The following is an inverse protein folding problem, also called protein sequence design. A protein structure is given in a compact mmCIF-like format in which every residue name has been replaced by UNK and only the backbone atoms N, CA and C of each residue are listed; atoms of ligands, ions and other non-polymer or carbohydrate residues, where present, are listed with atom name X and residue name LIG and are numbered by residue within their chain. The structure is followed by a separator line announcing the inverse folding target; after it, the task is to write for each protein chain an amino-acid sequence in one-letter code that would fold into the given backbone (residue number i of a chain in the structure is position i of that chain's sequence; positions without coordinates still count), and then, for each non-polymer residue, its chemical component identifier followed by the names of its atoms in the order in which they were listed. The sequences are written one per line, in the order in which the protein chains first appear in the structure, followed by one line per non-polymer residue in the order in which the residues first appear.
data_IF_911168236914
#
_entry.id   IF_911168236914
#
_cell.length_a   1.000
_cell.length_b   1.000
_cell.length_c   1.000
_cell.angle_alpha   90.00
_cell.angle_beta   90.00
_cell.angle_gamma   90.00
#
_symmetry.space_group_name_H-M   'P 1'
#
loop_
_entity.id
_entity.type
_entity.pdbx_description
1 polymer ?
#
# COMPACT_ATOMS: atom_id res chain seq x y z
N UNK A 1 -21.76 -30.25 -5.33
CA UNK A 1 -23.19 -29.76 -5.14
C UNK A 1 -23.46 -28.41 -5.15
N UNK A 2 -24.47 -28.19 -6.02
CA UNK A 2 -25.79 -28.29 -6.84
C UNK A 2 -26.24 -27.56 -7.13
N UNK A 3 -26.94 -27.20 -7.93
CA UNK A 3 -28.01 -26.13 -8.50
C UNK A 3 -29.06 -25.81 -7.58
N UNK A 4 -29.62 -24.57 -7.63
CA UNK A 4 -31.02 -24.04 -8.77
C UNK A 4 -31.55 -22.92 -8.30
N UNK A 5 -31.39 -22.43 -9.23
CA UNK A 5 -32.58 -21.04 -9.54
C UNK A 5 -33.65 -21.07 -9.87
N UNK A 6 -35.08 -20.65 -9.84
CA UNK A 6 -36.12 -20.98 -10.32
C UNK A 6 -36.63 -20.42 -11.73
N UNK A 7 -36.84 -20.89 -12.31
CA UNK A 7 -37.58 -19.96 -13.66
C UNK A 7 -38.84 -19.89 -13.49
N UNK A 8 -40.28 -19.50 -14.34
CA UNK A 8 -41.59 -18.98 -13.91
C UNK A 8 -42.92 -20.06 -14.69
N UNK A 9 -43.95 -20.05 -13.75
CA UNK A 9 -45.12 -20.74 -13.91
C UNK A 9 -45.95 -19.76 -14.81
N UNK A 10 -46.83 -20.34 -15.54
CA UNK A 10 -47.20 -19.79 -16.92
C UNK A 10 -49.02 -20.15 -16.74
N UNK A 11 -50.02 -18.93 -16.90
CA UNK A 11 -51.08 -19.70 -17.32
C UNK A 11 -51.84 -19.56 -16.24
N UNK A 12 -53.27 -18.73 -16.37
CA UNK A 12 -55.12 -19.78 -16.16
C UNK A 12 -55.51 -18.51 -17.37
N UNK A 13 -56.02 -19.58 -17.77
CA UNK A 13 -57.71 -18.85 -19.14
C UNK A 13 -58.48 -18.68 -18.15
N UNK A 14 -59.39 -18.02 -18.96
CA UNK A 14 -60.79 -18.06 -18.54
C UNK A 14 -61.40 -17.07 -19.87
N UNK A 15 -62.40 -18.03 -20.48
CA UNK A 15 -63.46 -18.35 -21.75
C UNK A 15 -64.93 -17.53 -21.16
N UNK A 16 -65.00 -17.36 -21.79
CA UNK A 16 -66.55 -17.16 -21.85
C UNK A 16 -67.07 -16.42 -22.94
N UNK A 17 -67.93 -17.10 -23.83
CA UNK A 17 -69.24 -16.55 -24.29
C UNK A 17 -69.39 -15.58 -25.16
N UNK A 18 -69.87 -15.78 -26.62
CA UNK A 18 -71.15 -16.01 -27.77
C UNK A 18 -71.86 -15.04 -27.97
N UNK A 19 -72.06 -14.96 -29.32
CA UNK A 19 -73.16 -14.60 -30.06
C UNK A 19 -72.94 -13.21 -31.23
N UNK A 20 -73.23 -13.96 -32.35
CA UNK A 20 -74.04 -13.47 -33.57
C UNK A 20 -73.82 -12.00 -34.26
N UNK A 21 -73.53 -12.31 -35.89
CA UNK A 21 -73.90 -11.86 -37.03
C UNK A 21 -74.09 -10.09 -37.56
N UNK A 22 -72.80 -10.23 -38.69
CA UNK A 22 -73.81 -9.17 -39.81
C UNK A 22 -73.80 -7.87 -39.63
N UNK A 23 -73.43 -7.28 -41.30
CA UNK A 23 -73.16 -5.99 -40.90
C UNK A 23 -71.98 -5.10 -41.80
N UNK A 24 -72.04 -5.72 -43.28
CA UNK A 24 -71.35 -4.62 -44.08
C UNK A 24 -70.34 -3.38 -43.92
N UNK A 25 -69.18 -3.52 -44.89
CA UNK A 25 -68.53 -2.84 -44.87
C UNK A 25 -68.64 -2.06 -46.47
N UNK A 26 -68.91 -0.71 -46.14
CA UNK A 26 -67.21 -0.25 -46.81
C UNK A 26 -66.63 1.55 -46.62
N UNK A 27 -65.57 1.60 -45.90
CA UNK A 27 -64.68 2.64 -46.32
C UNK A 27 -63.42 2.12 -46.10
N UNK A 28 -62.90 2.38 -47.73
CA UNK A 28 -61.40 2.57 -47.85
C UNK A 28 -60.84 3.96 -47.23
N UNK A 29 -60.53 3.84 -45.92
CA UNK A 29 -59.52 5.08 -45.81
C UNK A 29 -58.05 4.16 -45.44
N UNK A 30 -57.32 4.68 -46.80
CA UNK A 30 -55.80 4.16 -46.61
C UNK A 30 -55.33 4.81 -45.95
N UNK A 31 -55.62 3.76 -44.47
CA UNK A 31 -54.41 3.80 -43.68
C UNK A 31 -52.82 3.33 -44.81
N UNK A 32 -51.97 4.30 -45.21
CA UNK A 32 -50.94 4.19 -45.69
C UNK A 32 -49.88 2.94 -44.95
N UNK A 33 -50.27 2.40 -45.24
CA UNK A 33 -49.08 1.15 -44.51
C UNK A 33 -47.73 1.91 -44.36
N UNK A 34 -47.26 2.72 -44.36
CA UNK A 34 -46.12 3.12 -43.89
C UNK A 34 -45.02 1.83 -43.94
N UNK A 35 -44.27 2.19 -45.25
CA UNK A 35 -43.56 0.78 -45.90
C UNK A 35 -42.80 0.24 -44.62
N UNK A 36 -43.03 -0.96 -44.27
CA UNK A 36 -42.36 -1.32 -43.38
C UNK A 36 -40.75 -0.91 -43.31
N UNK A 37 -40.17 -0.42 -44.36
CA UNK A 37 -38.88 0.28 -44.68
C UNK A 37 -38.65 1.11 -43.91
N UNK A 38 -39.49 2.38 -44.23
CA UNK A 38 -39.53 3.66 -43.08
C UNK A 38 -39.88 3.58 -41.29
N UNK A 39 -40.34 2.53 -40.96
CA UNK A 39 -40.17 1.94 -39.64
C UNK A 39 -38.71 1.53 -39.36
N UNK A 40 -38.14 0.17 -40.51
CA UNK A 40 -36.86 0.28 -40.18
C UNK A 40 -35.99 1.19 -40.05
N UNK A 41 -35.92 2.06 -40.83
CA UNK A 41 -35.06 3.08 -41.05
C UNK A 41 -34.94 4.12 -40.13
N UNK A 42 -36.39 4.42 -38.94
CA UNK A 42 -36.48 5.22 -37.76
C UNK A 42 -35.96 4.54 -37.39
N UNK A 43 -36.10 3.40 -37.09
CA UNK A 43 -35.40 2.33 -35.90
C UNK A 43 -33.67 2.41 -35.75
N UNK A 44 -33.42 2.22 -36.98
CA UNK A 44 -31.92 2.21 -37.16
C UNK A 44 -31.32 3.64 -36.91
N UNK A 45 -31.88 4.55 -37.71
CA UNK A 45 -31.55 6.57 -36.70
C UNK A 45 -31.33 6.74 -35.49
N UNK A 46 -32.53 6.13 -34.87
CA UNK A 46 -32.41 5.94 -33.23
C UNK A 46 -31.10 5.11 -32.29
N UNK A 47 -31.08 3.99 -33.87
CA UNK A 47 -29.80 3.23 -33.02
C UNK A 47 -28.13 3.77 -33.26
N UNK A 48 -28.03 4.76 -34.44
CA UNK A 48 -26.67 4.93 -34.96
C UNK A 48 -26.99 6.38 -34.12
N UNK A 49 -28.16 7.25 -33.48
CA UNK A 49 -27.43 8.52 -33.17
C UNK A 49 -27.41 8.21 -31.45
N UNK A 50 -28.11 6.80 -30.90
CA UNK A 50 -27.70 6.63 -29.71
C UNK A 50 -26.23 6.12 -29.40
N UNK A 51 -25.53 5.55 -30.77
CA UNK A 51 -24.44 4.71 -30.91
C UNK A 51 -22.98 5.66 -31.01
N UNK A 52 -23.59 6.88 -31.52
CA UNK A 52 -23.02 8.21 -31.90
C UNK A 52 -22.46 8.74 -30.24
N UNK A 53 -24.00 8.94 -29.36
CA UNK A 53 -23.59 9.73 -28.04
C UNK A 53 -22.32 8.52 -27.73
N UNK A 54 -22.74 7.25 -27.60
CA UNK A 54 -21.27 6.69 -26.82
C UNK A 54 -20.07 7.16 -27.11
N UNK A 55 -20.29 7.42 -28.59
CA UNK A 55 -18.54 7.56 -28.91
C UNK A 55 -18.64 8.89 -28.76
N UNK A 56 -18.91 9.97 -28.45
CA UNK A 56 -19.04 11.14 -28.26
C UNK A 56 -18.28 11.68 -26.81
N UNK A 57 -19.32 10.75 -25.71
CA UNK A 57 -18.87 10.47 -24.42
C UNK A 57 -17.89 10.04 -24.46
N UNK A 58 -17.25 8.98 -24.50
CA UNK A 58 -15.82 8.11 -24.92
C UNK A 58 -14.82 9.30 -25.17
N UNK A 59 -15.25 9.86 -26.22
CA UNK A 59 -14.04 10.87 -27.16
C UNK A 59 -14.21 11.79 -25.57
N UNK A 60 -14.65 11.92 -24.72
CA UNK A 60 -14.67 13.42 -23.90
C UNK A 60 -13.84 13.24 -22.72
N UNK A 61 -13.77 11.71 -21.94
CA UNK A 61 -13.58 10.96 -21.41
C UNK A 61 -12.08 10.87 -21.57
N UNK A 62 -11.58 10.78 -22.59
CA UNK A 62 -10.07 10.63 -23.17
C UNK A 62 -9.74 11.93 -23.35
N UNK A 63 -10.94 12.65 -23.37
CA UNK A 63 -9.78 14.40 -23.41
C UNK A 63 -9.44 15.00 -24.99
N UNK A 64 -10.37 13.84 -25.92
CA UNK A 64 -9.96 14.00 -27.13
C UNK A 64 -10.70 15.34 -28.00
N UNK A 65 -9.67 16.16 -27.70
CA UNK A 65 -10.41 18.07 -27.96
C UNK A 65 -10.34 18.32 -29.28
N UNK A 66 -9.48 17.49 -30.23
CA UNK A 66 -10.13 17.70 -31.90
C UNK A 66 -11.21 17.22 -32.29
N UNK A 67 -12.40 18.26 -32.88
CA UNK A 67 -13.48 18.12 -33.19
C UNK A 67 -13.49 16.78 -34.59
N UNK A 68 -12.65 15.99 -34.96
CA UNK A 68 -12.04 15.64 -35.83
C UNK A 68 -11.58 13.90 -35.76
N UNK A 69 -12.05 13.32 -34.67
CA UNK A 69 -11.37 12.54 -34.18
C UNK A 69 -12.29 11.07 -34.54
N UNK A 70 -11.48 10.34 -35.25
CA UNK A 70 -12.54 9.18 -36.31
C UNK A 70 -12.82 8.83 -35.52
N UNK A 71 -13.65 7.67 -35.44
CA UNK A 71 -14.13 6.36 -34.73
C UNK A 71 -12.72 5.29 -34.38
N UNK A 72 -12.14 4.90 -35.05
CA UNK A 72 -11.02 4.18 -34.58
C UNK A 72 -10.19 4.94 -33.74
N UNK A 73 -9.81 6.11 -33.81
CA UNK A 73 -8.62 6.78 -33.47
C UNK A 73 -9.36 6.71 -31.77
N UNK A 74 -10.81 6.96 -31.73
CA UNK A 74 -10.99 6.94 -30.03
C UNK A 74 -11.19 5.82 -29.82
N UNK A 75 -11.24 4.43 -30.53
CA UNK A 75 -11.07 3.80 -29.93
C UNK A 75 -9.73 2.70 -29.68
N UNK A 76 -8.81 3.28 -30.43
CA UNK A 76 -7.45 3.17 -30.37
C UNK A 76 -6.61 3.84 -28.90
N UNK A 77 -7.24 5.14 -28.90
CA UNK A 77 -7.25 5.81 -27.99
C UNK A 77 -7.35 5.19 -26.37
N UNK A 78 -8.82 5.14 -26.75
CA UNK A 78 -9.37 3.90 -25.31
C UNK A 78 -8.42 2.82 -25.08
N UNK A 79 -8.49 2.02 -25.80
CA UNK A 79 -7.58 0.59 -25.73
C UNK A 79 -5.95 1.05 -25.29
N UNK A 80 -5.53 1.90 -25.81
CA UNK A 80 -4.27 2.22 -25.20
C UNK A 80 -3.82 2.81 -23.33
N UNK A 81 -5.07 3.65 -23.39
CA UNK A 81 -4.93 4.35 -22.12
C UNK A 81 -5.22 3.36 -20.92
N UNK A 82 -6.32 1.93 -21.55
CA UNK A 82 -6.50 0.76 -20.58
C UNK A 82 -5.27 0.14 -20.79
N UNK A 83 -4.62 -0.31 -21.82
CA UNK A 83 -3.61 -1.36 -21.17
C UNK A 83 -2.61 0.04 -20.58
N UNK A 84 -1.98 1.02 -20.60
CA UNK A 84 -1.34 1.74 -19.96
C UNK A 84 -1.98 1.85 -18.28
N UNK A 85 -3.22 2.06 -17.97
CA UNK A 85 -3.83 2.08 -16.64
C UNK A 85 -3.54 0.52 -16.12
N UNK A 86 -3.39 -0.26 -16.68
CA UNK A 86 -3.70 -1.53 -16.24
C UNK A 86 -2.38 -1.94 -15.69
N UNK A 87 -1.20 -1.88 -16.48
CA UNK A 87 0.04 -1.60 -16.46
C UNK A 87 0.56 -0.79 -15.32
N UNK A 88 0.22 0.21 -14.70
CA UNK A 88 0.30 1.43 -13.62
C UNK A 88 -0.26 0.56 -12.78
N UNK A 89 -1.27 -0.01 -12.58
CA UNK A 89 -2.06 -1.00 -12.01
C UNK A 89 -1.05 -1.94 -11.32
N UNK A 90 -0.34 -2.61 -12.09
CA UNK A 90 0.30 -3.73 -11.54
C UNK A 90 1.94 -3.76 -11.19
N UNK A 91 2.01 -2.57 -11.72
CA UNK A 91 3.68 -2.06 -11.50
C UNK A 91 3.07 -1.03 -9.58
N UNK A 92 2.22 -0.38 -9.62
CA UNK A 92 2.29 -0.05 -8.48
C UNK A 92 1.64 -1.08 -7.06
N UNK A 93 1.08 -2.39 -7.51
CA UNK A 93 0.65 -3.38 -6.50
C UNK A 93 2.21 -4.06 -6.47
N UNK A 94 2.92 -4.25 -7.33
CA UNK A 94 4.34 -4.77 -7.36
C UNK A 94 4.88 -4.17 -6.30
N UNK A 95 4.93 -2.41 -6.46
CA UNK A 95 5.61 -2.13 -5.11
C UNK A 95 5.34 -1.61 -3.94
N UNK A 96 3.75 -1.86 -3.79
CA UNK A 96 3.33 -1.81 -3.07
C UNK A 96 3.87 -2.87 -1.83
N UNK A 97 3.71 -4.22 -2.69
CA UNK A 97 4.10 -5.22 -2.01
C UNK A 97 5.21 -5.54 -1.66
N UNK A 98 6.46 -3.95 -2.63
CA UNK A 98 7.68 -4.67 -2.23
C UNK A 98 8.19 -3.90 -0.98
N UNK A 99 7.77 -2.65 -0.96
CA UNK A 99 7.43 -1.76 0.34
C UNK A 99 6.69 -2.26 1.70
N UNK A 100 5.57 -3.09 1.57
CA UNK A 100 5.28 -3.78 2.63
C UNK A 100 6.04 -4.93 3.35
N UNK A 101 6.90 -5.39 2.44
CA UNK A 101 7.92 -6.70 2.59
C UNK A 101 9.28 -5.60 3.61
N UNK A 102 9.22 -4.80 2.89
CA UNK A 102 11.02 -3.96 3.55
C UNK A 102 9.98 -3.32 5.33
N UNK A 103 8.88 -2.62 4.86
CA UNK A 103 8.25 -2.21 6.27
C UNK A 103 8.41 -3.34 7.08
N UNK A 104 7.80 -4.41 6.50
CA UNK A 104 7.85 -5.53 7.58
C UNK A 104 9.34 -6.08 8.09
N UNK A 105 10.37 -5.75 7.18
CA UNK A 105 11.40 -6.36 7.79
C UNK A 105 12.37 -5.56 8.50
N UNK A 106 11.92 -4.05 8.39
CA UNK A 106 12.39 -3.12 9.52
C UNK A 106 11.41 -2.70 10.72
N UNK A 107 10.43 -3.25 10.99
CA UNK A 107 9.76 -3.35 11.93
C UNK A 107 10.44 -4.86 12.68
N UNK A 108 10.30 -5.68 12.11
CA UNK A 108 11.21 -6.74 12.68
C UNK A 108 12.63 -6.58 13.52
N UNK A 109 13.11 -6.12 12.46
CA UNK A 109 14.69 -5.58 12.97
C UNK A 109 14.88 -4.44 14.22
N UNK A 110 13.70 -3.71 14.42
CA UNK A 110 13.34 -2.64 15.33
C UNK A 110 13.17 -3.51 16.75
N UNK A 111 12.44 -4.20 16.19
CA UNK A 111 11.65 -5.20 17.45
C UNK A 111 12.94 -5.71 18.06
N UNK A 112 13.99 -6.42 17.49
CA UNK A 112 14.86 -7.20 17.93
C UNK A 112 15.95 -6.64 18.56
N UNK A 113 16.44 -4.78 18.28
CA UNK A 113 17.05 -3.89 18.17
C UNK A 113 16.45 -3.53 20.28
N UNK A 114 14.83 -3.51 20.21
CA UNK A 114 14.32 -3.10 21.50
C UNK A 114 14.56 -4.07 22.50
N UNK A 115 14.51 -5.79 22.12
CA UNK A 115 14.42 -6.54 22.68
C UNK A 115 16.12 -6.81 23.30
N UNK A 116 16.65 -6.08 22.51
CA UNK A 116 18.63 -6.04 23.01
C UNK A 116 18.72 -5.34 24.14
N UNK A 117 18.24 -4.11 23.66
CA UNK A 117 18.07 -2.70 24.06
C UNK A 117 17.75 -2.89 25.95
N UNK A 118 16.57 -3.69 26.28
CA UNK A 118 15.80 -3.90 27.20
C UNK A 118 17.10 -4.89 27.97
N UNK A 119 17.55 -6.19 27.47
CA UNK A 119 18.20 -6.65 28.01
C UNK A 119 19.69 -6.13 28.67
N UNK A 120 20.18 -5.02 27.95
CA UNK A 120 21.72 -4.41 28.41
C UNK A 120 20.78 -3.18 29.16
N UNK A 121 19.97 -2.68 29.36
CA UNK A 121 19.50 -2.01 30.43
C UNK A 121 19.19 -2.61 31.82
N UNK A 122 17.82 -3.66 31.42
CA UNK A 122 18.46 -4.72 32.98
C UNK A 122 19.62 -5.17 33.15
N UNK A 123 21.06 -5.78 32.57
CA UNK A 123 21.91 -6.09 33.01
C UNK A 123 22.79 -4.77 33.77
N UNK A 124 22.43 -3.49 33.07
CA UNK A 124 22.82 -2.22 33.88
C UNK A 124 22.56 -1.82 34.95
N UNK A 125 20.85 -2.28 35.18
CA UNK A 125 20.42 -2.12 36.14
C UNK A 125 20.73 -2.88 37.47
N UNK A 126 21.08 -4.17 36.96
CA UNK A 126 21.50 -5.52 38.01
C UNK A 126 23.01 -5.28 38.93
N UNK A 127 23.73 -4.57 37.90
CA UNK A 127 25.44 -4.41 38.06
C UNK A 127 25.13 -3.11 38.84
N UNK A 128 24.41 -1.96 38.71
CA UNK A 128 24.27 -0.90 39.54
C UNK A 128 24.16 -1.13 40.91
N UNK A 129 22.86 -2.07 41.31
CA UNK A 129 22.08 -2.68 42.38
C UNK A 129 23.25 -3.20 43.26
N UNK A 130 23.79 -4.21 42.69
CA UNK A 130 25.26 -5.03 42.71
C UNK A 130 26.65 -3.99 43.79
N UNK A 131 26.61 -2.85 42.91
CA UNK A 131 27.69 -2.15 42.73
C UNK A 131 26.96 -0.93 44.48
N UNK A 132 25.98 -0.94 44.29
CA UNK A 132 25.23 -0.06 45.55
C UNK A 132 25.16 -1.09 46.75
N UNK A 133 24.85 -2.23 46.71
CA UNK A 133 24.81 -2.96 47.69
C UNK A 133 26.24 -3.38 48.16
N UNK A 134 27.25 -3.21 47.46
CA UNK A 134 28.78 -3.34 47.93
C UNK A 134 29.23 -2.40 48.54
N UNK A 135 28.82 -1.13 48.13
CA UNK A 135 29.10 0.14 48.70
C UNK A 135 28.41 0.24 50.45
N UNK A 136 27.18 -0.27 50.44
CA UNK A 136 26.38 -0.35 51.90
C UNK A 136 27.46 -1.36 52.31
N UNK A 137 28.03 -2.55 52.03
CA UNK A 137 28.41 -3.34 53.00
C UNK A 137 30.11 -2.93 53.65
N UNK A 138 30.63 -2.28 52.60
CA UNK A 138 31.80 -1.53 52.58
C UNK A 138 32.00 -0.13 53.54
N UNK A 139 30.84 -0.13 54.11
CA UNK A 139 30.74 1.42 55.23
C UNK A 139 31.19 0.63 56.81
N UNK A 140 32.38 0.94 57.14
CA UNK A 140 33.20 0.08 58.17
C UNK A 140 32.00 1.18 59.11
N UNK A 141 31.63 0.28 60.42
CA UNK A 141 31.78 0.93 62.13
C UNK A 141 33.00 1.27 62.58
N UNK A 142 33.24 2.73 62.09
CA UNK A 142 34.11 3.36 62.57
C UNK A 142 34.44 2.83 64.51
N UNK A 143 33.69 2.38 65.22
CA UNK A 143 33.89 2.54 67.12
C UNK A 143 34.26 0.74 66.57
N UNK A 144 35.21 0.29 66.02
CA UNK A 144 35.76 -0.93 65.95
C UNK A 144 37.01 -1.16 65.91
N UNK A 145 38.06 -1.50 67.00
CA UNK A 145 39.35 -1.19 67.19
C UNK A 145 39.84 -2.13 66.03
N UNK A 146 41.43 -2.16 65.39
CA UNK A 146 41.44 -3.45 64.35
C UNK A 146 42.59 -4.18 64.71
N UNK A 147 42.35 -5.37 64.25
CA UNK A 147 43.00 -6.53 64.83
C UNK A 147 44.55 -6.21 64.52
N UNK A 148 45.23 -6.87 65.62
CA UNK A 148 46.64 -6.53 65.00
C UNK A 148 47.60 -7.67 64.55
N UNK A 149 47.96 -6.77 63.74
CA UNK A 149 49.59 -7.59 62.80
C UNK A 149 49.65 -9.32 62.57
N UNK A 150 50.02 -9.41 61.44
CA UNK A 150 51.30 -9.61 60.75
C UNK A 150 51.47 -10.22 59.03
N UNK A 151 52.73 -9.39 58.87
CA UNK A 151 53.04 -9.10 57.64
C UNK A 151 54.00 -10.11 57.22
N UNK A 152 54.17 -11.25 55.78
CA UNK A 152 55.78 -11.52 55.87
C UNK A 152 55.82 -10.88 54.11
N UNK A 153 57.15 -10.50 53.52
CA UNK A 153 57.85 -10.05 52.48
C UNK A 153 58.16 -10.68 51.73
N UNK A 154 58.11 -9.68 50.47
CA UNK A 154 58.44 -9.46 49.07
C UNK A 154 58.80 -10.56 48.46
N UNK A 155 57.85 -10.86 47.09
CA UNK A 155 58.96 -10.92 46.12
C UNK A 155 57.83 -10.38 44.91
N UNK A 156 58.87 -9.48 44.14
CA UNK A 156 58.70 -9.00 42.77
C UNK A 156 59.43 -9.79 41.80
N UNK A 157 58.05 -10.43 40.85
CA UNK A 157 57.92 -10.78 39.33
C UNK A 157 57.52 -10.63 38.21
N UNK A 158 58.05 -9.85 37.59
CA UNK A 158 57.16 -9.79 36.25
C UNK A 158 57.74 -10.52 35.14
N UNK A 159 56.94 -11.43 34.69
CA UNK A 159 57.20 -11.43 33.39
C UNK A 159 56.79 -11.17 32.22
N UNK A 160 57.40 -10.04 31.40
CA UNK A 160 57.21 -9.48 30.50
C UNK A 160 57.19 -10.30 29.33
N UNK A 161 55.89 -10.84 29.09
CA UNK A 161 56.28 -11.69 27.85
C UNK A 161 56.19 -10.60 26.19
N UNK A 162 56.76 -10.68 25.73
CA UNK A 162 57.07 -10.03 24.50
C UNK A 162 56.73 -10.96 22.92
N UNK A 163 54.94 -10.75 23.16
CA UNK A 163 54.73 -11.16 21.45
C UNK A 163 55.04 -10.21 20.44
N UNK A 164 55.90 -10.59 19.94
CA UNK A 164 56.33 -9.97 18.96
C UNK A 164 55.33 -10.21 17.70
N UNK A 165 54.38 -9.32 17.11
CA UNK A 165 53.31 -9.40 16.03
C UNK A 165 54.27 -9.52 14.85
N UNK A 166 54.03 -10.37 13.37
CA UNK A 166 55.02 -9.99 12.49
C UNK A 166 53.74 -8.98 12.09
N UNK A 167 54.84 -7.49 10.83
CA UNK A 167 54.34 -6.71 10.72
C UNK A 167 53.45 -7.93 9.04
N UNK A 168 52.42 -7.36 8.97
CA UNK A 168 51.77 -7.08 7.50
C UNK A 168 51.50 -5.98 7.09
N UNK A 169 51.89 -6.11 6.19
CA UNK A 169 51.55 -4.55 5.42
C UNK A 169 50.39 -4.95 4.67
N UNK A 170 49.50 -4.43 5.29
CA UNK A 170 48.42 -4.49 4.10
C UNK A 170 48.17 -3.50 3.80
N UNK A 171 48.19 -3.38 2.28
CA UNK A 171 47.73 -2.14 1.71
C UNK A 171 46.44 -1.44 2.32
N UNK A 172 46.63 -0.32 2.57
CA UNK A 172 45.31 0.88 2.42
C UNK A 172 44.98 1.14 0.85
N UNK A 173 44.18 0.20 0.97
CA UNK A 173 42.59 0.33 -0.22
C UNK A 173 41.44 0.97 0.62
N UNK A 174 41.50 2.29 0.49
CA UNK A 174 40.69 3.40 0.88
C UNK A 174 39.40 2.94 0.57
N UNK A 175 38.55 2.26 1.35
CA UNK A 175 36.95 1.85 1.51
C UNK A 175 36.24 3.48 1.48
N UNK A 176 35.29 3.98 1.18
CA UNK A 176 34.62 4.94 1.15
C UNK A 176 34.15 5.15 2.60
N UNK A 177 34.37 6.02 3.35
CA UNK A 177 33.34 5.97 4.45
C UNK A 177 32.23 6.67 4.56
N UNK A 178 31.14 6.05 4.86
CA UNK A 178 29.78 5.79 4.76
C UNK A 178 29.36 6.94 5.99
N UNK A 179 29.16 7.97 5.78
CA UNK A 179 28.61 9.10 6.88
C UNK A 179 27.11 9.04 7.00
N UNK A 180 26.25 8.83 8.36
CA UNK A 180 24.98 8.17 8.75
C UNK A 180 25.22 9.65 9.31
N UNK A 181 23.47 10.11 8.64
CA UNK A 181 23.29 11.62 9.44
C UNK A 181 22.19 11.54 10.12
N UNK A 182 21.64 11.66 11.31
CA UNK A 182 20.87 11.84 11.77
C UNK A 182 20.07 12.76 11.27
N UNK A 183 18.65 12.25 10.43
CA UNK A 183 17.85 13.43 10.90
C UNK A 183 16.97 13.86 11.86
N UNK A 184 16.65 15.27 12.40
CA UNK A 184 15.70 15.21 13.43
C UNK A 184 14.68 15.28 13.02
N UNK A 185 13.68 14.43 13.72
CA UNK A 185 11.90 14.42 13.56
C UNK A 185 11.43 16.08 12.88
N UNK A 186 10.83 16.34 12.25
CA UNK A 186 10.25 17.30 11.28
C UNK A 186 9.54 17.42 12.11
N UNK A 187 8.79 18.44 13.05
CA UNK A 187 7.73 18.82 13.73
C UNK A 187 6.81 19.51 12.53
N UNK A 188 5.51 19.43 12.42
CA UNK A 188 4.64 19.90 11.57
C UNK A 188 4.29 20.72 12.89
N UNK A 189 4.36 22.26 12.98
CA UNK A 189 4.23 23.00 13.44
C UNK A 189 4.75 24.59 13.82
N UNK A 190 4.85 24.75 12.68
CA UNK A 190 4.73 26.39 12.40
C UNK A 190 3.67 26.49 11.40
N UNK A 191 3.03 27.60 12.64
CA UNK A 191 1.45 28.30 11.88
C UNK A 191 2.30 29.58 11.39
N UNK A 192 2.85 30.06 9.83
CA UNK A 192 2.86 31.37 9.53
C UNK A 192 1.86 32.25 10.19
N UNK A 193 1.93 33.34 11.30
CA UNK A 193 1.46 34.37 11.44
C UNK A 193 1.86 35.22 10.39
N UNK A 194 0.85 35.56 9.42
CA UNK A 194 0.84 36.87 8.56
C UNK A 194 0.92 37.47 9.22
N UNK A 195 1.68 38.73 9.37
CA UNK A 195 1.24 39.67 9.93
C UNK A 195 0.73 40.58 8.95
N UNK A 196 -0.46 41.27 8.79
CA UNK A 196 -1.03 42.21 7.56
C UNK A 196 -0.75 43.87 8.89
N UNK A 197 0.29 44.40 7.32
CA UNK A 197 0.43 45.78 7.97
C UNK A 197 -0.02 46.62 6.11
#
# INVERSE_FOLDING_TARGET
MGSDAPAPLVNKVNVVDDASLEGHSPTKKNQGKVPKRIHKAKRERLKREHLNDLFLDLGSVLELTQQNNGKATVLNEATRLLKDLFGQIESLRKENVSLLSESNYVTVENNELVEENSALESQIEKLQTEIEARISHSKPDLNVPPPEFQQPELTSHFPVDGYGLPAVETSLQQVPAVLIVPIPPSNPAVKCKQTAC
#
